data_IF_768416295184
#
_entry.id   IF_768416295184
#
_cell.length_a   1.000
_cell.length_b   1.000
_cell.length_c   1.000
_cell.angle_alpha   90.00
_cell.angle_beta   90.00
_cell.angle_gamma   90.00
#
_symmetry.space_group_name_H-M   'P 1'
#
loop_
_entity.id
_entity.type
_entity.pdbx_description
1 polymer ?
#
# COMPACT_ATOMS: atom_id res chain seq x y z
N UNK A 1 30.34 -11.50 6.65
CA UNK A 1 29.69 -11.28 5.34
C UNK A 1 28.98 -11.35 5.24
N UNK A 2 28.00 -10.38 5.21
CA UNK A 2 26.73 -9.90 5.04
C UNK A 2 25.97 -10.34 3.73
N UNK A 3 24.61 -11.07 3.58
CA UNK A 3 23.97 -11.31 2.78
C UNK A 3 23.43 -10.65 1.92
N UNK A 4 24.15 -9.06 1.36
CA UNK A 4 23.17 -8.19 0.59
C UNK A 4 22.75 -8.43 -0.66
N UNK A 5 21.70 -8.90 -0.45
CA UNK A 5 20.47 -8.85 -1.69
C UNK A 5 20.34 -7.31 -2.57
N UNK A 6 21.44 -7.24 -3.79
CA UNK A 6 20.93 -5.92 -4.24
C UNK A 6 19.89 -5.56 -4.40
N UNK A 7 18.42 -5.75 -3.60
CA UNK A 7 17.31 -5.41 -4.27
C UNK A 7 17.05 -4.12 -4.83
N UNK A 8 16.83 -4.28 -5.95
CA UNK A 8 16.46 -3.03 -6.58
C UNK A 8 15.60 -1.90 -6.62
N UNK A 9 14.58 -2.81 -5.52
CA UNK A 9 13.56 -1.76 -5.71
C UNK A 9 13.54 -0.54 -4.11
N UNK A 10 14.97 -0.02 -4.10
CA UNK A 10 15.09 1.29 -3.10
C UNK A 10 16.13 2.16 -3.74
N UNK A 11 16.43 2.01 -5.22
CA UNK A 11 17.23 2.58 -6.05
C UNK A 11 16.46 4.60 -6.94
N UNK A 12 15.20 4.61 -6.43
CA UNK A 12 14.56 5.39 -6.58
C UNK A 12 13.67 6.11 -5.34
N UNK A 13 14.02 6.02 -4.31
CA UNK A 13 13.58 7.57 -3.58
C UNK A 13 15.22 8.38 -2.87
N UNK A 14 14.97 9.29 -4.32
CA UNK A 14 15.89 10.54 -4.31
C UNK A 14 14.67 11.35 -3.48
N UNK A 15 14.87 12.13 -2.60
CA UNK A 15 13.71 13.07 -1.80
C UNK A 15 12.29 11.85 -1.47
N UNK A 16 12.79 11.96 -0.10
CA UNK A 16 11.42 10.89 0.83
C UNK A 16 10.54 11.18 0.49
N UNK A 17 8.80 10.87 -0.07
CA UNK A 17 7.85 10.62 0.10
C UNK A 17 7.40 10.31 -1.18
N UNK A 18 7.32 8.63 -1.44
CA UNK A 18 6.32 8.37 -2.22
C UNK A 18 5.43 7.25 -1.86
N UNK A 19 4.77 7.95 -1.13
CA UNK A 19 3.25 7.27 -0.42
C UNK A 19 2.67 7.55 -1.41
N UNK A 20 1.91 6.60 -2.20
CA UNK A 20 0.57 6.40 -2.24
C UNK A 20 -0.56 6.25 -1.47
N UNK A 21 -0.49 5.03 -0.95
CA UNK A 21 -1.55 4.89 0.12
C UNK A 21 -0.83 4.20 1.11
N UNK A 22 -1.37 4.64 2.24
CA UNK A 22 -0.93 3.94 3.49
C UNK A 22 -2.19 3.29 4.32
N UNK A 23 -2.36 2.11 4.10
CA UNK A 23 -3.57 1.29 4.69
C UNK A 23 -2.88 0.68 6.25
N UNK A 24 -3.83 0.62 6.89
CA UNK A 24 -3.98 -0.10 8.86
C UNK A 24 -4.88 -0.99 8.29
N UNK A 25 -4.67 -1.81 9.20
CA UNK A 25 -5.38 -3.36 9.85
C UNK A 25 -5.51 -3.43 11.22
N UNK A 26 -6.07 -3.80 11.79
CA UNK A 26 -6.14 -4.92 12.72
C UNK A 26 -5.50 -5.94 12.70
N UNK A 27 -4.47 -5.98 14.20
CA UNK A 27 -4.09 -7.33 14.34
C UNK A 27 -4.75 -8.87 13.58
N UNK A 28 -6.13 -8.26 14.26
CA UNK A 28 -7.40 -9.64 14.41
C UNK A 28 -7.89 -10.00 13.25
N UNK A 29 -7.45 -9.31 12.01
CA UNK A 29 -8.32 -9.26 10.84
C UNK A 29 -7.05 -9.66 9.86
N UNK A 30 -7.72 -10.24 8.78
CA UNK A 30 -6.57 -10.87 7.63
C UNK A 30 -6.41 -9.92 6.60
N UNK A 31 -7.29 -8.94 6.29
CA UNK A 31 -7.35 -7.74 5.27
C UNK A 31 -7.38 -6.53 5.79
N UNK A 32 -6.94 -5.71 4.94
CA UNK A 32 -6.69 -4.44 5.30
C UNK A 32 -8.16 -3.65 5.40
N UNK A 33 -8.30 -3.00 6.26
CA UNK A 33 -10.06 -2.10 6.43
C UNK A 33 -9.60 -0.65 6.63
N UNK A 34 -8.77 0.03 6.89
CA UNK A 34 -8.64 1.63 7.38
C UNK A 34 -7.41 2.19 5.90
N UNK A 35 -7.67 3.03 5.50
CA UNK A 35 -6.60 3.85 4.45
C UNK A 35 -6.33 5.05 5.64
N UNK A 36 -5.46 4.83 6.17
CA UNK A 36 -4.64 6.45 6.66
C UNK A 36 -4.18 7.54 6.07
N UNK A 37 -3.55 7.38 4.42
CA UNK A 37 -2.91 8.62 3.87
C UNK A 37 -3.44 7.75 2.39
N UNK A 38 -4.00 8.90 1.61
CA UNK A 38 -4.33 8.44 0.06
C UNK A 38 -3.74 9.63 -1.23
N UNK A 39 -3.08 9.14 -2.50
CA UNK A 39 -3.28 10.12 -2.98
C UNK A 39 -4.78 10.39 -4.00
N UNK A 40 -5.02 11.13 -4.06
CA UNK A 40 -6.24 11.09 -4.80
C UNK A 40 -6.31 11.18 -5.96
N UNK A 41 -5.16 11.65 -7.00
CA UNK A 41 -4.69 11.08 -8.25
C UNK A 41 -4.99 10.01 -8.97
N UNK A 42 -4.60 9.08 -7.29
CA UNK A 42 -4.31 7.53 -7.76
C UNK A 42 -5.32 6.80 -7.29
N UNK A 43 -6.08 5.86 -8.03
CA UNK A 43 -6.51 4.84 -7.72
C UNK A 43 -5.68 3.52 -7.33
N UNK A 44 -6.55 2.73 -6.45
CA UNK A 44 -5.93 1.67 -5.88
C UNK A 44 -6.14 0.54 -6.95
N UNK A 45 -4.86 -0.18 -7.05
CA UNK A 45 -4.55 -0.45 -8.42
C UNK A 45 -5.18 -2.34 -7.82
N UNK A 46 -6.18 -3.01 -8.78
CA UNK A 46 -6.51 -4.60 -8.64
C UNK A 46 -5.58 -5.14 -7.90
N UNK A 47 -4.53 -4.93 -8.32
CA UNK A 47 -2.99 -6.01 -7.95
C UNK A 47 -3.45 -6.15 -6.63
N UNK A 48 -3.47 -5.10 -5.50
CA UNK A 48 -3.28 -5.46 -4.05
C UNK A 48 -5.10 -5.99 -3.36
N UNK A 49 -5.92 -5.50 -4.51
CA UNK A 49 -7.54 -6.22 -3.84
C UNK A 49 -7.72 -6.87 -3.00
N UNK A 50 -7.06 -8.12 -3.41
CA UNK A 50 -6.81 -9.41 -2.21
C UNK A 50 -6.31 -9.10 -1.27
N UNK A 51 -5.62 -7.96 -0.84
CA UNK A 51 -4.84 -7.64 0.43
C UNK A 51 -6.15 -6.77 1.07
N UNK A 52 -6.98 -6.21 0.41
CA UNK A 52 -8.01 -5.19 1.04
C UNK A 52 -9.14 -5.42 1.47
N UNK A 53 -10.19 -5.35 2.19
CA UNK A 53 -11.53 -5.94 2.25
C UNK A 53 -12.02 -4.87 0.52
N UNK A 54 -12.82 -5.86 0.19
CA UNK A 54 -13.58 -5.60 -0.57
C UNK A 54 -14.90 -4.60 -0.85
N UNK A 55 -15.55 -4.46 0.45
CA UNK A 55 -16.15 -3.09 0.72
C UNK A 55 -15.65 -1.99 0.95
N UNK A 56 -14.13 -2.25 1.51
CA UNK A 56 -13.23 -0.93 1.56
C UNK A 56 -12.58 -0.51 -0.03
N UNK A 57 -12.21 -1.17 -0.68
CA UNK A 57 -12.12 -1.33 -2.29
C UNK A 57 -13.12 -0.38 -3.07
N UNK A 58 -14.24 -0.62 -2.85
CA UNK A 58 -15.41 0.12 -3.40
C UNK A 58 -15.60 1.21 -3.09
N UNK A 59 -15.17 1.72 -1.62
CA UNK A 59 -15.60 2.91 -1.06
C UNK A 59 -14.35 3.85 -1.45
N UNK A 60 -13.31 3.61 -1.36
CA UNK A 60 -12.18 4.34 -1.99
C UNK A 60 -12.23 4.81 -3.72
N UNK A 61 -13.34 3.72 -4.46
CA UNK A 61 -12.82 3.94 -5.59
C UNK A 61 -14.17 4.83 -6.17
N UNK A 62 -15.30 5.07 -5.79
CA UNK A 62 -16.54 6.01 -6.15
C UNK A 62 -16.04 7.77 -6.05
#
# INVERSE_FOLDING_TARGET
MSLRVKDSSVEKSNDGEIIDFIFSKDASVAKYDILLVEDKDKKIPDCIKHLISDSFYYEANE
#
